data_IF_703336235290
#
_entry.id   IF_703336235290
#
_cell.length_a   1.000
_cell.length_b   1.000
_cell.length_c   1.000
_cell.angle_alpha   90.00
_cell.angle_beta   90.00
_cell.angle_gamma   90.00
#
_symmetry.space_group_name_H-M   'P 1'
#
loop_
_entity.id
_entity.type
_entity.pdbx_description
1 polymer ?
#
# COMPACT_ATOMS: atom_id res chain seq x y z
N UNK A 1 9.57 9.02 10.41
CA UNK A 1 9.44 8.00 10.44
C UNK A 1 10.37 6.96 9.33
N UNK A 2 11.64 6.32 9.34
CA UNK A 2 12.02 5.46 8.64
C UNK A 2 11.12 4.43 8.52
N UNK A 3 11.20 3.98 7.16
CA UNK A 3 10.49 2.79 7.02
C UNK A 3 11.45 1.41 7.74
N UNK A 4 11.24 0.55 8.25
CA UNK A 4 11.89 -0.77 8.54
C UNK A 4 12.32 -1.88 7.32
N UNK A 5 13.38 -2.19 7.47
CA UNK A 5 14.26 -2.94 6.39
C UNK A 5 12.88 -3.81 5.83
N UNK A 6 12.06 -4.81 7.08
CA UNK A 6 11.05 -5.29 6.56
C UNK A 6 10.23 -4.88 5.43
N UNK A 7 9.70 -3.54 5.77
CA UNK A 7 8.75 -2.67 5.42
C UNK A 7 9.09 -2.42 4.14
N UNK A 8 10.82 -2.46 4.00
CA UNK A 8 11.24 -2.05 2.36
C UNK A 8 11.21 -3.03 2.08
N UNK A 9 11.45 -3.93 2.22
CA UNK A 9 10.91 -5.80 1.18
C UNK A 9 9.71 -6.21 1.21
N UNK A 10 9.02 -5.94 1.96
CA UNK A 10 7.54 -5.60 1.45
C UNK A 10 6.80 -4.81 0.41
N UNK A 11 7.52 -3.70 0.10
CA UNK A 11 7.21 -2.72 -0.61
C UNK A 11 7.78 -3.27 -1.89
N UNK A 12 8.24 -3.70 -2.44
CA UNK A 12 9.39 -4.70 -3.47
C UNK A 12 8.82 -5.57 -3.91
N UNK A 13 8.23 -6.28 -3.13
CA UNK A 13 7.61 -7.79 -3.62
C UNK A 13 6.25 -7.57 -4.15
N UNK A 14 5.31 -6.55 -3.54
CA UNK A 14 4.69 -5.67 -3.80
C UNK A 14 4.86 -4.98 -5.30
N UNK A 15 5.77 -4.46 -5.30
CA UNK A 15 5.91 -3.43 -7.04
C UNK A 15 6.49 -4.55 -8.25
N UNK A 16 7.57 -5.84 -7.48
CA UNK A 16 7.63 -7.39 -8.50
C UNK A 16 6.16 -7.43 -8.87
N UNK A 17 5.18 -7.76 -7.90
CA UNK A 17 4.23 -8.17 -8.56
C UNK A 17 3.08 -7.62 -9.40
N UNK A 18 3.09 -6.09 -9.18
CA UNK A 18 2.24 -5.58 -9.98
C UNK A 18 3.45 -5.20 -11.53
N UNK A 19 4.29 -5.28 -11.41
CA UNK A 19 5.60 -5.20 -12.39
C UNK A 19 5.40 -6.52 -13.28
N UNK A 20 5.37 -7.94 -12.63
CA UNK A 20 5.06 -8.72 -13.64
C UNK A 20 3.68 -9.52 -13.72
N UNK A 21 2.26 -8.62 -13.46
CA UNK A 21 1.30 -8.88 -14.22
C UNK A 21 0.76 -8.33 -15.22
N UNK A 22 0.32 -8.88 -16.29
CA UNK A 22 0.04 -8.38 -17.72
C UNK A 22 -1.20 -8.67 -17.82
N UNK A 23 -2.16 -9.09 -16.47
CA UNK A 23 -3.89 -9.17 -17.18
C UNK A 23 -3.98 -7.77 -16.26
N UNK A 24 -5.23 -7.00 -16.94
CA UNK A 24 -5.79 -5.78 -17.25
C UNK A 24 -6.49 -6.15 -15.90
N UNK A 25 -6.87 -6.76 -15.75
CA UNK A 25 -8.58 -7.38 -14.71
C UNK A 25 -7.65 -7.59 -13.26
N UNK A 26 -6.34 -8.03 -12.93
CA UNK A 26 -5.60 -8.46 -11.54
C UNK A 26 -5.19 -6.91 -11.57
N UNK A 27 -4.43 -6.35 -13.10
CA UNK A 27 -4.01 -4.56 -12.19
C UNK A 27 -5.06 -3.72 -11.69
N UNK A 28 -5.89 -4.08 -12.21
CA UNK A 28 -7.09 -3.03 -11.93
C UNK A 28 -7.65 -3.32 -10.43
N UNK A 29 -7.54 -4.52 -10.40
CA UNK A 29 -7.74 -5.25 -8.64
C UNK A 29 -6.99 -4.57 -7.87
N UNK A 30 -5.41 -4.95 -7.96
CA UNK A 30 -3.96 -4.34 -7.16
C UNK A 30 -4.17 -3.07 -6.63
N UNK A 31 -4.57 -1.76 -7.80
CA UNK A 31 -4.76 -0.31 -8.12
C UNK A 31 -5.76 -0.29 -7.19
N UNK A 32 -6.87 -1.09 -6.96
CA UNK A 32 -8.35 -0.66 -5.96
C UNK A 32 -7.81 -0.89 -4.60
N UNK A 33 -7.02 -2.03 -4.41
CA UNK A 33 -6.84 -2.57 -2.76
C UNK A 33 -5.95 -1.83 -2.61
N UNK A 34 -4.69 -0.79 -3.34
CA UNK A 34 -4.13 0.21 -3.13
C UNK A 34 -4.75 1.37 -2.84
N UNK A 35 -5.30 1.71 -2.98
CA UNK A 35 -6.00 3.05 -3.02
C UNK A 35 -6.85 2.52 -1.64
N UNK A 36 -7.63 1.55 -0.99
CA UNK A 36 -8.24 1.27 -0.02
C UNK A 36 -7.31 1.49 1.28
N UNK A 37 -5.98 0.91 1.11
CA UNK A 37 -4.81 0.74 1.53
C UNK A 37 -4.66 2.21 2.34
N UNK A 38 -4.08 2.75 1.28
CA UNK A 38 -3.96 4.72 0.98
C UNK A 38 -5.20 5.29 2.05
N UNK A 39 -6.42 5.18 1.60
CA UNK A 39 -7.56 5.94 2.82
C UNK A 39 -7.29 5.54 4.27
N UNK A 40 -7.10 4.14 4.41
CA UNK A 40 -6.51 3.37 5.59
C UNK A 40 -6.16 4.11 6.51
N UNK A 41 -4.40 4.36 6.23
CA UNK A 41 -3.80 4.64 6.30
C UNK A 41 -3.91 6.51 6.47
N UNK A 42 -4.10 6.86 6.20
CA UNK A 42 -5.02 8.12 6.01
C UNK A 42 -5.62 8.12 7.29
N UNK A 43 -6.98 8.06 7.31
CA UNK A 43 -7.75 7.97 8.32
C UNK A 43 -7.57 7.46 9.88
N UNK A 44 -6.45 6.30 9.64
CA UNK A 44 -5.40 5.81 11.19
C UNK A 44 -4.82 7.33 11.68
N UNK A 45 -3.99 7.96 10.45
CA UNK A 45 -2.72 8.81 10.83
C UNK A 45 -3.52 10.05 11.06
N UNK A 46 -4.61 10.64 10.63
CA UNK A 46 -5.57 11.53 11.12
C UNK A 46 -6.21 11.32 12.96
N UNK A 47 -6.35 9.65 12.99
CA UNK A 47 -7.00 9.86 14.35
C UNK A 47 -6.23 9.68 15.35
N UNK A 48 -4.63 9.23 14.90
CA UNK A 48 -3.92 8.98 16.05
C UNK A 48 -3.36 10.67 16.29
N UNK A 49 -3.73 11.80 15.19
CA UNK A 49 -3.10 13.14 15.30
C UNK A 49 -4.09 13.99 16.04
N UNK A 50 -5.58 13.23 16.24
CA UNK A 50 -6.54 14.09 16.71
C UNK A 50 -7.06 13.17 18.14
N UNK A 51 -6.36 12.35 18.42
CA UNK A 51 -6.61 11.87 19.70
C UNK A 51 -5.18 11.91 20.37
N UNK A 52 -4.28 12.86 20.33
CA UNK A 52 -2.73 12.77 20.91
C UNK A 52 -3.16 14.28 21.86
#
# INVERSE_FOLDING_TARGET
MQATLAQQFETEAIKRQIDSSTDVAELKELAKHLADLYLKQRVATAWVIANK
#
